data_IF_172461906201
#
_entry.id   IF_172461906201
#
_cell.length_a   1.000
_cell.length_b   1.000
_cell.length_c   1.000
_cell.angle_alpha   90.00
_cell.angle_beta   90.00
_cell.angle_gamma   90.00
#
_symmetry.space_group_name_H-M   'P 1'
#
loop_
_entity.id
_entity.type
_entity.pdbx_description
1 polymer ?
#
# COMPACT_ATOMS: atom_id res chain seq x y z
N UNK A 1 12.54 -1.27 2.29
CA UNK A 1 11.24 -1.59 2.95
C UNK A 1 10.47 -3.02 3.23
N UNK A 2 10.43 -3.43 4.29
CA UNK A 2 9.91 -4.86 4.39
C UNK A 2 8.49 -5.29 4.68
N UNK A 3 7.95 -6.00 3.31
CA UNK A 3 6.52 -6.46 2.83
C UNK A 3 5.96 -7.41 4.11
N UNK A 4 5.35 -6.36 4.63
CA UNK A 4 4.44 -7.45 6.15
C UNK A 4 3.37 -8.00 5.63
N UNK A 5 3.60 -9.79 6.35
CA UNK A 5 2.56 -10.44 5.99
C UNK A 5 1.00 -9.82 6.71
N UNK A 6 0.39 -9.01 6.90
CA UNK A 6 -0.54 -8.40 7.50
C UNK A 6 -0.69 -6.73 7.59
N UNK A 7 -1.88 -6.29 7.24
CA UNK A 7 -1.66 -4.69 6.97
C UNK A 7 -3.04 -4.40 6.97
N UNK A 8 -3.21 -3.43 8.24
CA UNK A 8 -4.44 -3.40 8.97
C UNK A 8 -5.07 -1.71 8.30
N UNK A 9 -6.22 -1.83 7.69
CA UNK A 9 -6.47 -0.51 6.92
C UNK A 9 -8.14 -0.01 7.59
N UNK A 10 -8.13 0.63 8.18
CA UNK A 10 -9.33 1.10 8.79
C UNK A 10 -9.89 -0.04 9.34
N UNK A 11 -9.62 0.02 10.66
CA UNK A 11 -9.89 -1.22 11.49
C UNK A 11 -9.64 -2.58 10.46
N UNK A 12 -9.45 -2.82 9.81
CA UNK A 12 -10.03 -4.07 8.92
C UNK A 12 -8.24 -4.95 8.79
N UNK A 13 -7.79 -6.15 9.01
CA UNK A 13 -6.64 -6.79 8.51
C UNK A 13 -6.67 -7.08 7.47
N UNK A 14 -5.91 -7.16 6.56
CA UNK A 14 -5.51 -7.21 5.10
C UNK A 14 -4.70 -8.23 5.29
N UNK A 15 -4.59 -9.95 4.88
CA UNK A 15 -3.84 -10.72 4.50
C UNK A 15 -2.78 -10.06 3.20
N UNK A 16 -1.38 -10.42 3.19
CA UNK A 16 -0.65 -9.67 1.79
C UNK A 16 0.15 -11.19 0.90
N UNK A 17 -0.29 -11.58 0.38
CA UNK A 17 -0.55 -12.92 -0.58
C UNK A 17 0.45 -12.60 -1.74
N UNK A 18 1.09 -13.70 -2.39
CA UNK A 18 1.99 -13.44 -3.11
C UNK A 18 1.08 -14.23 -4.37
N UNK A 19 1.22 -14.21 -5.46
CA UNK A 19 0.70 -14.98 -6.25
C UNK A 19 1.74 -15.15 -7.89
N UNK A 20 1.43 -15.93 -8.34
CA UNK A 20 2.12 -16.12 -9.76
C UNK A 20 1.65 -15.03 -11.09
N UNK A 21 0.38 -14.85 -11.21
CA UNK A 21 -0.38 -14.34 -11.97
C UNK A 21 -1.86 -13.26 -11.21
N UNK A 22 -1.91 -12.32 -11.00
CA UNK A 22 -2.88 -11.41 -10.55
C UNK A 22 -3.59 -10.82 -11.50
N UNK A 23 -4.79 -11.28 -11.56
CA UNK A 23 -5.88 -10.93 -12.85
C UNK A 23 -7.25 -10.61 -12.27
N UNK A 24 -7.63 -9.75 -13.05
CA UNK A 24 -8.69 -8.65 -12.77
C UNK A 24 -9.36 -8.53 -14.25
N UNK A 25 -10.42 -9.47 -14.21
CA UNK A 25 -11.14 -9.50 -15.23
C UNK A 25 -10.47 -10.12 -16.19
N UNK A 26 -10.00 -9.64 -17.55
CA UNK A 26 -8.74 -10.11 -18.63
C UNK A 26 -7.36 -9.39 -18.18
N UNK A 27 -7.04 -8.64 -17.21
CA UNK A 27 -6.04 -8.14 -17.15
C UNK A 27 -4.78 -8.33 -16.09
N UNK A 28 -4.15 -8.87 -16.38
CA UNK A 28 -2.80 -9.26 -15.71
C UNK A 28 -2.22 -7.74 -15.07
N UNK A 29 -2.04 -7.98 -13.57
CA UNK A 29 -1.79 -7.14 -12.96
C UNK A 29 -0.90 -7.01 -12.02
N UNK A 30 0.18 -6.11 -11.48
CA UNK A 30 1.26 -5.86 -10.28
C UNK A 30 0.54 -6.58 -8.97
N UNK A 31 -0.22 -6.13 -8.52
CA UNK A 31 -1.58 -6.31 -7.69
C UNK A 31 -2.80 -6.34 -7.45
N UNK A 32 -3.60 -6.47 -6.35
CA UNK A 32 -4.79 -6.51 -6.30
C UNK A 32 -5.53 -6.34 -4.68
N UNK A 33 -6.76 -5.56 -4.71
CA UNK A 33 -7.10 -5.72 -3.04
C UNK A 33 -8.54 -6.02 -3.56
N UNK A 34 -8.83 -7.03 -2.41
CA UNK A 34 -9.94 -7.59 -2.33
C UNK A 34 -10.89 -6.96 -1.24
N UNK A 35 -11.74 -6.54 -0.87
CA UNK A 35 -12.14 -5.99 -0.05
C UNK A 35 -13.29 -6.89 0.50
N UNK A 36 -13.76 -8.18 0.16
CA UNK A 36 -14.80 -8.94 0.47
C UNK A 36 -14.11 -9.81 1.27
N UNK A 37 -12.83 -10.38 0.51
CA UNK A 37 -11.90 -11.36 1.43
C UNK A 37 -11.13 -10.61 1.95
N UNK A 38 -10.89 -9.44 2.66
CA UNK A 38 -9.95 -8.91 3.15
C UNK A 38 -8.25 -9.27 2.62
N UNK A 39 -8.06 -9.39 1.32
CA UNK A 39 -6.64 -9.64 1.23
C UNK A 39 -6.11 -8.53 0.18
N UNK A 40 -4.65 -8.42 0.42
CA UNK A 40 -4.05 -7.96 -0.67
C UNK A 40 -3.00 -8.84 -1.86
N UNK A 41 -2.99 -8.71 -2.54
CA UNK A 41 -2.30 -9.82 -3.41
C UNK A 41 -1.16 -8.77 -4.46
N UNK A 42 0.00 -9.82 -4.25
CA UNK A 42 0.88 -8.81 -5.09
C UNK A 42 1.54 -10.01 -5.87
N UNK A 43 1.90 -9.43 -7.36
CA UNK A 43 2.18 -10.40 -8.20
C UNK A 43 3.92 -10.86 -8.37
N UNK A 44 4.00 -12.44 -7.76
CA UNK A 44 5.45 -12.66 -7.52
C UNK A 44 6.47 -12.81 -8.84
N UNK A 45 6.47 -13.07 -9.99
CA UNK A 45 6.65 -12.89 -11.24
C UNK A 45 6.48 -11.29 -11.90
N UNK A 46 5.59 -10.27 -11.75
CA UNK A 46 6.19 -9.32 -12.41
C UNK A 46 6.78 -7.94 -11.50
N UNK A 47 7.61 -7.48 -11.77
CA UNK A 47 8.57 -6.61 -10.97
C UNK A 47 9.26 -7.15 -10.02
N UNK A 48 10.19 -6.00 -9.52
CA UNK A 48 11.25 -6.45 -8.54
C UNK A 48 10.87 -6.17 -7.28
N UNK A 49 11.65 -6.17 -6.27
CA UNK A 49 11.28 -5.99 -4.63
C UNK A 49 10.79 -4.52 -4.36
N UNK A 50 11.40 -3.66 -5.09
CA UNK A 50 10.58 -2.55 -4.81
C UNK A 50 9.57 -2.00 -5.73
N UNK A 51 9.36 -2.43 -6.83
CA UNK A 51 8.29 -2.31 -7.40
C UNK A 51 6.36 -3.25 -6.54
N UNK A 52 7.36 -4.35 -6.18
CA UNK A 52 6.30 -4.86 -5.01
C UNK A 52 5.77 -4.01 -3.82
N UNK A 53 6.92 -3.17 -3.63
CA UNK A 53 6.44 -2.45 -2.30
C UNK A 53 6.16 -1.17 -2.83
N UNK A 54 6.12 -0.65 -3.88
CA UNK A 54 5.14 0.40 -4.56
C UNK A 54 3.96 -0.01 -4.90
N UNK A 55 3.78 -1.07 -5.23
CA UNK A 55 2.23 -1.55 -5.44
C UNK A 55 1.52 -1.97 -4.20
N UNK A 56 2.33 -2.65 -3.16
CA UNK A 56 1.59 -2.80 -1.95
C UNK A 56 0.57 -0.92 -1.44
N UNK A 57 2.23 0.07 -1.72
CA UNK A 57 1.37 1.01 -1.16
C UNK A 57 -0.08 1.57 -1.74
N UNK A 58 0.69 1.00 -3.65
CA UNK A 58 -0.75 1.47 -4.21
C UNK A 58 -2.13 0.53 -3.44
N UNK A 59 -2.18 -0.66 -3.54
CA UNK A 59 -3.44 -1.42 -2.64
C UNK A 59 -3.93 -0.30 -1.67
N UNK A 60 -2.98 -0.43 -0.55
CA UNK A 60 -3.30 0.57 0.77
C UNK A 60 -4.35 1.00 0.71
N UNK A 61 -3.13 2.46 -0.60
CA UNK A 61 -4.50 3.55 -0.51
C UNK A 61 -5.66 3.51 -1.16
N UNK A 62 -5.68 2.38 -1.98
CA UNK A 62 -6.91 2.19 -2.40
C UNK A 62 -7.77 1.28 -1.60
N UNK A 63 -7.26 0.99 -0.54
CA UNK A 63 -8.19 0.63 0.73
C UNK A 63 -8.18 2.06 1.66
N UNK A 64 -7.60 2.74 1.74
CA UNK A 64 -7.48 3.64 2.06
C UNK A 64 -8.94 4.91 1.78
N UNK A 65 -9.17 4.80 0.75
CA UNK A 65 -10.09 5.23 -0.17
C UNK A 65 -11.72 4.66 -0.05
N UNK A 66 -11.60 3.36 -0.02
CA UNK A 66 -12.51 2.76 0.32
C UNK A 66 -13.19 2.65 1.54
N UNK A 67 -12.42 2.90 2.64
CA UNK A 67 -12.71 2.82 4.12
C UNK A 67 -13.54 4.13 4.02
N UNK A 68 -12.89 5.18 3.64
CA UNK A 68 -13.77 6.25 4.14
C UNK A 68 -14.52 6.21 3.31
N UNK A 69 -15.05 5.95 1.99
CA UNK A 69 -16.06 5.61 1.15
C UNK A 69 -16.61 7.23 0.82
N UNK A 70 -15.51 7.58 0.23
CA UNK A 70 -15.11 9.29 -0.37
C UNK A 70 -15.14 8.78 -1.96
N UNK A 71 -15.62 9.19 -2.69
CA UNK A 71 -14.90 8.98 -4.62
C UNK A 71 -14.35 10.00 -4.83
N UNK A 72 -13.13 9.49 -5.45
CA UNK A 72 -12.08 10.11 -6.44
C UNK A 72 -12.13 9.97 -7.32
N UNK A 73 -12.38 11.00 -8.03
CA UNK A 73 -12.13 10.92 -9.24
C UNK A 73 -10.49 10.58 -10.25
N UNK A 74 -10.12 9.93 -11.06
CA UNK A 74 -9.57 9.32 -11.56
C UNK A 74 -8.36 8.44 -10.41
N UNK A 75 -8.99 7.51 -9.42
CA UNK A 75 -8.09 7.55 -8.08
C UNK A 75 -7.41 6.23 -8.86
N UNK A 76 -7.51 5.92 -10.22
CA UNK A 76 -6.37 5.16 -10.07
C UNK A 76 -4.60 5.82 -10.54
N UNK A 77 -4.82 6.72 -11.04
CA UNK A 77 -3.95 7.98 -11.28
C UNK A 77 -3.52 9.19 -9.93
N UNK A 78 -4.40 8.93 -9.08
CA UNK A 78 -4.08 10.11 -8.07
C UNK A 78 -3.24 8.61 -7.42
N UNK A 79 -3.67 7.37 -6.57
CA UNK A 79 -3.63 6.57 -5.71
C UNK A 79 -2.17 6.00 -6.80
N UNK A 80 -1.69 5.92 -7.68
CA UNK A 80 -0.27 5.89 -8.37
C UNK A 80 0.98 6.54 -8.18
N UNK A 81 -0.11 7.85 -8.26
CA UNK A 81 1.11 8.99 -7.82
C UNK A 81 1.22 9.20 -5.95
N UNK A 82 0.67 9.05 -5.52
CA UNK A 82 0.70 8.84 -4.18
C UNK A 82 1.77 7.38 -3.96
N UNK A 83 1.53 6.38 -4.31
CA UNK A 83 2.13 5.50 -3.96
C UNK A 83 3.90 5.30 -4.00
N UNK A 84 3.99 6.22 -5.21
CA UNK A 84 5.03 6.10 -5.45
C UNK A 84 5.80 7.22 -4.83
N UNK A 85 5.28 8.49 -4.61
CA UNK A 85 5.70 9.70 -4.02
C UNK A 85 5.94 9.16 -2.50
N UNK A 86 4.82 8.31 -1.64
CA UNK A 86 5.01 7.93 -0.12
C UNK A 86 6.27 6.27 -0.52
N UNK A 87 6.71 6.17 -1.12
CA UNK A 87 7.15 4.99 -1.35
C UNK A 87 9.22 5.33 -1.28
N UNK A 88 9.01 6.52 -2.47
CA UNK A 88 10.15 6.95 -2.38
C UNK A 88 10.90 8.40 -0.96
N UNK A 89 9.61 9.14 -0.45
CA UNK A 89 9.89 9.31 0.46
C UNK A 89 10.45 8.25 2.11
N UNK A 90 9.42 7.40 2.37
CA UNK A 90 9.75 6.43 3.15
C UNK A 90 11.10 5.74 3.23
N UNK A 91 11.53 5.89 1.37
CA UNK A 91 13.21 5.15 1.39
C UNK A 91 14.26 5.79 1.39
N UNK A 92 13.70 7.61 1.49
CA UNK A 92 14.92 8.47 1.74
C UNK A 92 14.87 8.88 3.05
N UNK A 93 14.33 8.84 4.16
CA UNK A 93 14.15 9.28 5.28
C UNK A 93 13.25 8.01 5.92
N UNK A 94 13.10 6.71 6.15
CA UNK A 94 12.84 5.80 6.65
C UNK A 94 12.55 5.87 7.87
N UNK A 95 13.69 5.57 8.64
CA UNK A 95 13.86 5.46 10.61
C UNK A 95 13.26 6.80 11.49
N UNK A 96 13.32 7.64 10.61
CA UNK A 96 13.18 9.25 11.50
C UNK A 96 11.97 9.52 11.14
N UNK A 97 10.50 8.84 10.21
CA UNK A 97 9.65 9.55 10.28
C UNK A 97 9.03 8.03 11.10
N UNK A 98 9.10 6.78 11.59
CA UNK A 98 8.33 6.29 11.75
C UNK A 98 8.70 6.37 13.79
N UNK A 99 9.27 7.08 14.09
CA UNK A 99 9.91 7.07 15.30
C UNK A 99 9.24 8.68 16.37
N UNK A 100 7.57 8.83 15.53
CA UNK A 100 6.92 9.23 16.18
C UNK A 100 6.72 9.66 17.67
N UNK A 101 6.68 8.95 18.46
CA UNK A 101 6.25 8.88 19.85
C UNK A 101 8.12 9.72 20.62
N UNK A 102 8.99 9.39 20.03
CA UNK A 102 9.97 10.18 20.33
C UNK A 102 10.17 11.62 19.79
N UNK A 103 10.00 11.89 18.91
CA UNK A 103 9.91 13.16 18.21
C UNK A 103 8.89 13.71 19.10
N UNK A 104 7.33 13.27 19.66
CA UNK A 104 6.77 13.91 20.12
C UNK A 104 6.91 14.13 21.48
N UNK A 105 7.74 13.72 22.39
CA UNK A 105 8.22 13.96 23.56
C UNK A 105 9.29 15.00 23.26
N UNK A 106 9.91 15.10 23.00
CA UNK A 106 11.38 16.33 22.51
C UNK A 106 10.67 17.76 21.70
N UNK A 107 9.65 17.41 21.21
CA UNK A 107 8.71 18.59 21.13
C UNK A 107 8.73 19.54 21.72
N UNK A 108 8.73 21.01 21.45
CA UNK A 108 7.90 21.85 22.59
C UNK A 108 6.68 22.30 21.82
N UNK A 109 5.30 21.53 22.62
CA UNK A 109 3.87 22.11 22.31
C UNK A 109 3.96 23.24 22.07
#
# INVERSE_FOLDING_TARGET
MKIPETIRIGGVDYAVNYEDNVILGDNLCYGAIDYENSTISLSSTRGRRQHQCITLWHEILHGIRNHAGIEVKNEEAVVDMFAKGIYQVLQDNGGALFDLKEQAKNEPT
#
